data_IF_774743737477
#
_entry.id   IF_774743737477
#
_cell.length_a   1.000
_cell.length_b   1.000
_cell.length_c   1.000
_cell.angle_alpha   90.00
_cell.angle_beta   90.00
_cell.angle_gamma   90.00
#
_symmetry.space_group_name_H-M   'P 1'
#
loop_
_entity.id
_entity.type
_entity.pdbx_description
1 polymer ?
#
# COMPACT_ATOMS: atom_id res chain seq x y z
N UNK A 1 21.47 -19.64 1.92
CA UNK A 1 21.34 -20.77 1.02
C UNK A 1 22.57 -21.85 0.16
N UNK A 2 21.58 -23.13 -0.58
CA UNK A 2 23.17 -23.94 -1.04
C UNK A 2 23.12 -23.60 -2.59
N UNK A 3 24.84 -23.25 -2.48
CA UNK A 3 24.72 -22.75 -4.08
C UNK A 3 25.02 -24.36 -5.09
N UNK A 4 24.13 -23.99 -6.32
CA UNK A 4 23.71 -25.05 -6.75
C UNK A 4 24.65 -25.12 -8.55
N UNK A 5 25.74 -25.14 -7.95
CA UNK A 5 26.71 -25.47 -8.82
C UNK A 5 28.01 -25.85 -8.00
N UNK A 6 28.14 -25.72 -6.69
CA UNK A 6 29.67 -26.34 -5.85
C UNK A 6 28.67 -26.68 -4.38
N UNK A 7 27.35 -26.32 -4.34
CA UNK A 7 27.18 -27.15 -3.27
C UNK A 7 27.03 -26.69 -1.69
N UNK A 8 27.84 -25.32 -2.20
CA UNK A 8 28.58 -24.09 -0.51
C UNK A 8 27.20 -23.48 0.11
N UNK A 9 27.44 -23.87 0.95
CA UNK A 9 26.07 -23.05 1.78
C UNK A 9 26.39 -21.87 2.20
N UNK A 10 25.51 -20.45 1.27
CA UNK A 10 26.37 -18.96 1.40
C UNK A 10 24.81 -18.93 2.52
N UNK A 11 25.10 -17.61 2.57
CA UNK A 11 24.29 -16.36 3.31
C UNK A 11 23.40 -15.98 2.57
N UNK A 12 21.89 -16.09 2.95
CA UNK A 12 20.75 -15.37 2.25
C UNK A 12 21.04 -13.97 2.52
N UNK A 13 20.79 -13.50 0.68
CA UNK A 13 20.93 -12.27 0.18
C UNK A 13 22.53 -12.22 -0.50
N UNK A 14 23.31 -13.07 -0.49
CA UNK A 14 24.41 -13.26 -1.30
C UNK A 14 24.19 -12.88 -2.83
N UNK A 15 24.58 -11.91 -3.07
CA UNK A 15 24.62 -11.76 -5.02
C UNK A 15 25.63 -13.14 -5.68
N UNK A 16 26.90 -13.40 -4.60
CA UNK A 16 27.86 -14.00 -5.51
C UNK A 16 27.92 -15.20 -4.43
N UNK A 17 28.25 -16.76 -5.07
CA UNK A 17 28.65 -17.39 -3.60
C UNK A 17 30.29 -17.26 -3.71
N UNK A 18 30.76 -17.88 -2.49
CA UNK A 18 31.80 -17.55 -1.57
C UNK A 18 32.87 -17.93 -1.78
N UNK A 19 32.37 -19.41 -2.75
CA UNK A 19 33.19 -20.43 -3.09
C UNK A 19 33.77 -20.36 -4.26
N UNK A 20 32.71 -20.87 -5.04
CA UNK A 20 32.84 -20.87 -6.55
C UNK A 20 32.76 -19.64 -7.26
N UNK A 21 32.03 -18.62 -6.72
CA UNK A 21 32.08 -17.39 -7.47
C UNK A 21 30.27 -17.25 -8.22
N UNK A 22 29.94 -18.06 -8.59
CA UNK A 22 28.57 -18.15 -9.04
C UNK A 22 27.83 -17.08 -8.75
N UNK A 23 26.80 -16.70 -10.00
CA UNK A 23 26.22 -15.38 -9.70
C UNK A 23 24.58 -15.91 -9.05
N UNK A 24 24.32 -15.73 -7.75
CA UNK A 24 23.06 -16.31 -6.76
C UNK A 24 22.24 -15.26 -7.16
N UNK A 25 22.30 -14.03 -7.67
CA UNK A 25 21.33 -12.98 -7.67
C UNK A 25 20.00 -13.60 -8.39
N UNK A 26 18.91 -13.53 -7.40
CA UNK A 26 18.09 -13.79 -8.21
C UNK A 26 17.60 -15.96 -7.67
N UNK A 27 18.32 -16.45 -7.20
CA UNK A 27 18.67 -17.70 -7.19
C UNK A 27 18.00 -17.49 -5.50
N UNK A 28 18.32 -16.48 -4.64
CA UNK A 28 17.44 -16.17 -3.14
C UNK A 28 16.17 -15.83 -3.34
N UNK A 29 15.33 -15.78 -4.31
CA UNK A 29 14.02 -15.90 -4.78
C UNK A 29 13.06 -16.94 -3.74
N UNK A 30 13.67 -17.11 -2.60
CA UNK A 30 13.07 -17.76 -1.49
C UNK A 30 12.04 -16.96 -0.97
N UNK A 31 10.97 -16.86 -2.26
CA UNK A 31 9.73 -16.58 -1.70
C UNK A 31 9.13 -15.67 -0.24
N UNK A 32 9.58 -13.62 -0.43
CA UNK A 32 8.39 -13.27 0.27
C UNK A 32 7.53 -14.08 0.65
N UNK A 33 7.16 -14.61 1.94
CA UNK A 33 6.04 -15.52 2.14
C UNK A 33 4.64 -15.42 1.89
N UNK A 34 4.83 -15.63 0.08
CA UNK A 34 3.53 -14.98 -0.71
C UNK A 34 3.74 -16.11 -1.80
N UNK A 35 1.97 -17.52 -1.81
CA UNK A 35 2.44 -18.26 -2.48
C UNK A 35 1.76 -17.34 -3.69
N UNK A 36 2.81 -17.86 -4.77
CA UNK A 36 2.59 -17.82 -6.35
C UNK A 36 1.07 -18.15 -6.75
N UNK A 37 0.44 -19.04 -5.47
CA UNK A 37 -0.80 -19.83 -5.92
C UNK A 37 -1.93 -19.00 -5.22
N UNK A 38 -1.72 -17.85 -4.35
CA UNK A 38 -1.90 -17.06 -3.47
C UNK A 38 -3.31 -16.48 -4.16
N UNK A 39 -5.14 -16.93 -3.59
CA UNK A 39 -6.33 -16.50 -4.69
C UNK A 39 -6.58 -14.87 -4.58
N UNK A 40 -5.78 -14.27 -3.33
CA UNK A 40 -5.64 -12.68 -3.32
C UNK A 40 -4.54 -12.39 -4.70
N UNK A 41 -3.89 -12.92 -5.34
CA UNK A 41 -2.64 -12.60 -6.08
C UNK A 41 -3.49 -12.68 -7.53
N UNK A 42 -3.93 -14.05 -7.53
CA UNK A 42 -4.47 -13.75 -8.81
C UNK A 42 -6.13 -13.72 -9.11
N UNK A 43 -6.69 -13.01 -8.37
CA UNK A 43 -7.76 -12.16 -8.28
C UNK A 43 -7.51 -10.81 -8.91
N UNK A 44 -8.89 -10.68 -9.46
CA UNK A 44 -9.30 -9.45 -10.25
C UNK A 44 -9.52 -8.20 -8.83
N UNK A 45 -8.65 -6.86 -8.98
CA UNK A 45 -9.66 -6.09 -7.86
C UNK A 45 -11.24 -5.71 -8.16
N UNK A 46 -12.20 -5.73 -8.85
CA UNK A 46 -13.30 -5.82 -9.24
C UNK A 46 -13.80 -7.24 -8.46
N UNK A 47 -13.26 -8.27 -8.51
CA UNK A 47 -14.21 -8.96 -7.92
C UNK A 47 -13.46 -9.47 -6.40
N UNK A 48 -13.01 -8.81 -5.61
CA UNK A 48 -12.74 -8.20 -4.10
C UNK A 48 -13.85 -7.47 -3.61
N UNK A 49 -14.21 -7.73 -2.59
CA UNK A 49 -15.74 -7.40 -1.71
C UNK A 49 -15.27 -6.13 -1.34
N UNK A 50 -14.78 -5.16 -1.94
CA UNK A 50 -14.58 -3.36 -1.80
C UNK A 50 -15.74 -2.81 -1.30
N UNK A 51 -15.31 -1.77 0.03
CA UNK A 51 -16.26 -1.01 0.19
C UNK A 51 -16.60 0.32 -0.85
N UNK A 52 -17.97 0.70 -0.91
CA UNK A 52 -17.80 1.81 -1.60
C UNK A 52 -17.09 3.05 -0.68
N UNK A 53 -16.23 3.71 -2.04
CA UNK A 53 -15.27 4.58 -1.48
C UNK A 53 -16.01 5.81 -0.81
N UNK A 54 -16.01 6.32 0.31
CA UNK A 54 -16.04 7.88 0.45
C UNK A 54 -15.96 9.06 -0.43
N UNK A 55 -16.56 9.71 -0.99
CA UNK A 55 -16.13 10.95 -2.12
C UNK A 55 -16.83 12.09 -1.70
N UNK A 56 -16.26 13.11 -1.24
CA UNK A 56 -16.39 14.58 -1.05
C UNK A 56 -16.14 15.27 -2.35
N UNK A 57 -16.75 16.50 -2.53
CA UNK A 57 -16.19 17.61 -2.90
C UNK A 57 -15.34 18.78 -2.27
N UNK A 58 -14.70 19.48 -3.68
CA UNK A 58 -13.69 20.18 -3.05
C UNK A 58 -14.12 21.74 -2.22
N UNK A 59 -15.57 21.85 -2.23
CA UNK A 59 -16.50 22.78 -1.03
C UNK A 59 -16.80 22.02 0.84
N UNK A 60 -16.07 21.00 0.91
CA UNK A 60 -16.59 20.32 1.53
C UNK A 60 -15.19 20.97 2.90
N UNK A 61 -16.23 21.25 4.22
CA UNK A 61 -14.80 21.37 4.75
C UNK A 61 -14.05 20.39 5.62
N UNK A 62 -13.24 20.42 6.19
CA UNK A 62 -12.23 19.16 7.02
C UNK A 62 -13.26 18.88 8.14
N UNK A 63 -13.99 19.20 8.65
CA UNK A 63 -15.02 19.48 10.17
C UNK A 63 -15.95 18.25 9.49
N UNK A 64 -16.69 18.17 8.45
CA UNK A 64 -17.34 18.04 7.65
C UNK A 64 -16.93 16.10 7.48
N UNK A 65 -15.68 16.65 6.71
CA UNK A 65 -15.11 15.27 6.03
C UNK A 65 -14.80 14.42 7.19
N UNK A 66 -14.35 14.80 8.46
CA UNK A 66 -14.48 14.20 9.54
C UNK A 66 -15.59 13.41 10.31
N UNK A 67 -16.13 13.82 10.02
CA UNK A 67 -17.77 13.86 10.31
C UNK A 67 -18.54 12.47 9.68
N UNK A 68 -18.02 12.75 8.11
CA UNK A 68 -18.79 11.78 7.05
C UNK A 68 -17.24 10.12 7.58
N UNK A 69 -16.39 10.59 7.35
CA UNK A 69 -15.10 9.65 7.94
C UNK A 69 -15.95 8.61 8.90
N UNK A 70 -15.88 9.39 10.22
CA UNK A 70 -16.49 8.86 11.38
C UNK A 70 -17.88 7.72 11.03
N UNK A 71 -18.79 8.74 10.63
CA UNK A 71 -20.22 7.58 10.13
C UNK A 71 -20.05 6.66 9.33
N UNK A 72 -19.07 6.50 7.89
CA UNK A 72 -19.15 5.23 7.38
C UNK A 72 -17.73 4.37 7.72
N UNK A 73 -17.17 4.53 8.71
CA UNK A 73 -16.23 3.82 9.16
C UNK A 73 -15.10 3.29 7.96
N UNK A 74 -14.39 4.88 7.79
CA UNK A 74 -13.38 5.17 6.92
C UNK A 74 -12.53 5.60 7.13
N UNK A 75 -11.71 5.98 7.03
CA UNK A 75 -10.33 7.04 7.44
C UNK A 75 -9.73 7.56 6.06
N UNK A 76 -10.51 7.64 5.21
CA UNK A 76 -9.87 8.38 3.85
C UNK A 76 -11.32 8.60 3.35
N UNK A 77 -11.08 9.70 2.38
CA UNK A 77 -12.44 10.48 1.52
C UNK A 77 -11.22 10.32 -0.03
N UNK A 78 -11.98 10.09 -1.03
CA UNK A 78 -11.70 10.96 -1.97
C UNK A 78 -12.65 12.14 -2.17
N UNK A 79 -11.73 12.94 -3.36
CA UNK A 79 -11.71 14.42 -3.21
C UNK A 79 -12.22 14.61 -4.86
N UNK A 80 -13.52 15.13 -4.72
CA UNK A 80 -13.36 15.73 -6.46
C UNK A 80 -13.83 17.10 -6.18
N UNK A 81 -13.55 17.43 -7.70
CA UNK A 81 -13.72 18.90 -8.23
C UNK A 81 -15.46 19.26 -8.81
N UNK A 82 -15.65 20.22 -8.99
CA UNK A 82 -17.16 20.84 -9.09
C UNK A 82 -17.61 20.14 -10.37
N UNK A 83 -16.60 19.88 -11.27
CA UNK A 83 -16.78 18.26 -12.63
C UNK A 83 -16.70 16.61 -12.61
N UNK A 84 -16.80 16.40 -11.06
CA UNK A 84 -16.93 15.21 -10.84
C UNK A 84 -15.51 14.30 -11.13
N UNK A 85 -14.82 15.38 -11.08
CA UNK A 85 -13.39 14.77 -11.33
C UNK A 85 -12.71 14.30 -10.43
N UNK A 86 -12.14 13.45 -9.70
CA UNK A 86 -11.03 13.10 -8.75
C UNK A 86 -9.84 13.64 -9.13
N UNK A 87 -9.37 14.17 -7.69
CA UNK A 87 -8.06 15.31 -7.46
C UNK A 87 -7.42 14.66 -6.54
N UNK A 88 -7.85 14.14 -5.48
CA UNK A 88 -6.86 13.36 -4.75
C UNK A 88 -7.55 12.71 -3.14
N UNK A 89 -7.06 12.69 -2.50
CA UNK A 89 -7.43 11.65 -1.15
C UNK A 89 -6.95 12.25 -0.36
N UNK A 90 -7.61 12.41 1.16
CA UNK A 90 -7.78 13.10 2.21
C UNK A 90 -8.00 12.02 3.47
N UNK A 91 -6.96 12.09 4.55
CA UNK A 91 -6.77 11.00 5.71
C UNK A 91 -6.80 11.78 6.70
N UNK A 92 -6.79 10.68 8.12
CA UNK A 92 -6.60 11.09 9.09
C UNK A 92 -5.67 11.09 9.41
N UNK A 93 -4.60 11.25 8.59
CA UNK A 93 -3.25 11.35 8.71
C UNK A 93 -3.29 12.97 8.29
N UNK A 94 -3.74 13.48 7.67
CA UNK A 94 -3.65 14.45 7.02
C UNK A 94 -4.30 15.64 7.88
N UNK A 95 -5.61 15.32 8.89
CA UNK A 95 -6.32 16.02 9.35
C UNK A 95 -5.09 16.11 10.75
N UNK A 96 -4.21 15.41 10.92
CA UNK A 96 -3.18 15.11 12.12
C UNK A 96 -2.04 16.21 11.61
N UNK A 97 -1.60 16.01 10.68
CA UNK A 97 -0.58 16.33 10.56
C UNK A 97 -0.58 17.91 9.73
N UNK A 98 -1.66 17.96 8.91
CA UNK A 98 -1.78 19.36 8.20
C UNK A 98 -2.64 20.53 8.89
N UNK A 99 -3.53 20.11 9.25
CA UNK A 99 -4.66 20.90 10.43
C UNK A 99 -4.47 20.97 11.91
N UNK A 100 -4.42 19.58 12.64
CA UNK A 100 -4.57 19.98 14.37
C UNK A 100 -3.14 20.18 14.86
N UNK A 101 -2.09 19.80 13.94
CA UNK A 101 -0.32 19.70 14.56
C UNK A 101 0.06 21.87 13.70
N UNK A 102 -0.76 22.02 13.05
CA UNK A 102 -0.69 23.37 12.61
C UNK A 102 -1.93 24.55 13.48
N UNK A 103 -2.80 23.79 14.35
CA UNK A 103 -3.70 25.17 14.86
C UNK A 103 -4.56 25.56 13.56
N UNK A 104 -4.79 24.84 12.41
CA UNK A 104 -5.73 25.47 11.51
C UNK A 104 -6.79 25.39 11.86
N UNK A 105 -8.08 26.14 11.57
CA UNK A 105 -9.27 25.58 11.82
C UNK A 105 -10.20 24.68 10.87
N UNK A 106 -10.39 23.55 11.18
CA UNK A 106 -11.10 22.22 10.32
C UNK A 106 -12.38 22.55 9.31
#
# INVERSE_FOLDING_TARGET
MLCPACDHENIPGDDLCTECGMDLAGLDVQVWGVDPEDPLLASQLKDLPLKKPLVLNTTCTVSEAVERMREHRQGAVFVENERNGLIGVFTERDVAVRVASRGRDP
#
